data_IF_749088401996
#
_entry.id   IF_749088401996
#
_cell.length_a   1.000
_cell.length_b   1.000
_cell.length_c   1.000
_cell.angle_alpha   90.00
_cell.angle_beta   90.00
_cell.angle_gamma   90.00
#
_symmetry.space_group_name_H-M   'P 1'
#
loop_
_entity.id
_entity.type
_entity.pdbx_description
1 polymer ?
#
# COMPACT_ATOMS: atom_id res chain seq x y z
N UNK A 1 19.02 -14.71 -12.93
CA UNK A 1 18.78 -13.75 -11.73
C UNK A 1 17.62 -12.30 -12.11
N UNK A 2 16.86 -11.95 -12.29
CA UNK A 2 15.84 -11.35 -12.15
C UNK A 2 15.88 -10.11 -11.31
N UNK A 3 16.47 -8.61 -11.70
CA UNK A 3 16.46 -7.69 -11.12
C UNK A 3 14.94 -6.71 -11.27
N UNK A 4 14.10 -6.21 -10.10
CA UNK A 4 13.35 -4.97 -10.03
C UNK A 4 13.61 -4.43 -9.14
N UNK A 5 13.43 -3.15 -10.18
CA UNK A 5 13.31 -1.64 -9.43
C UNK A 5 11.93 -1.17 -8.52
N UNK A 6 12.26 -1.00 -6.97
CA UNK A 6 11.40 -0.78 -6.48
C UNK A 6 11.44 1.14 -6.14
N UNK A 7 10.02 1.97 -6.86
CA UNK A 7 10.03 3.31 -6.86
C UNK A 7 9.36 3.22 -5.40
N UNK A 8 9.95 3.82 -4.57
CA UNK A 8 9.57 4.31 -2.86
C UNK A 8 9.96 3.51 -2.27
N UNK A 9 10.75 2.38 -2.47
CA UNK A 9 11.31 1.72 -1.91
C UNK A 9 12.14 1.66 -0.68
N UNK A 10 12.25 3.34 -0.18
CA UNK A 10 12.36 3.66 1.54
C UNK A 10 11.17 3.95 2.02
N UNK A 11 10.36 3.75 1.88
CA UNK A 11 8.57 4.22 2.40
C UNK A 11 8.70 3.13 3.34
N UNK A 12 7.50 2.99 4.12
CA UNK A 12 6.81 1.92 5.01
C UNK A 12 6.78 0.73 4.24
N UNK A 13 5.63 0.34 3.31
CA UNK A 13 5.92 -1.38 2.21
C UNK A 13 6.62 -1.19 1.66
N UNK A 14 7.05 -0.14 0.68
CA UNK A 14 8.22 -0.48 -0.12
C UNK A 14 9.51 -1.36 0.70
N UNK A 15 10.37 -0.70 1.64
CA UNK A 15 11.26 -1.70 2.75
C UNK A 15 11.20 -2.43 2.73
N UNK A 16 9.94 -3.22 3.12
CA UNK A 16 9.52 -4.83 3.13
C UNK A 16 9.94 -5.47 1.66
N UNK A 17 9.08 -4.57 1.03
CA UNK A 17 8.79 -5.31 -0.22
C UNK A 17 10.43 -5.39 -0.93
N UNK A 18 11.16 -4.57 -0.57
CA UNK A 18 12.57 -4.72 -0.93
C UNK A 18 13.52 -5.56 0.05
N UNK A 19 12.84 -6.12 1.21
CA UNK A 19 13.51 -7.23 1.84
C UNK A 19 13.36 -8.63 1.46
N UNK A 20 11.70 -8.74 0.98
CA UNK A 20 11.20 -9.91 0.79
C UNK A 20 11.94 -9.97 -0.97
N UNK A 21 11.81 -9.50 -1.84
CA UNK A 21 12.18 -9.64 -2.62
C UNK A 21 13.65 -10.04 -2.71
N UNK A 22 14.72 -9.41 -1.83
CA UNK A 22 16.24 -10.48 -1.56
C UNK A 22 15.99 -11.52 -1.04
N UNK A 23 15.46 -11.63 -0.48
CA UNK A 23 15.28 -12.83 0.02
C UNK A 23 14.89 -14.52 -0.57
N UNK A 24 13.80 -13.53 -1.61
CA UNK A 24 13.66 -14.79 -2.79
C UNK A 24 14.40 -14.80 -3.91
N UNK A 25 15.99 -14.16 -3.75
CA UNK A 25 17.23 -14.61 -4.29
C UNK A 25 17.11 -13.63 -5.55
N UNK A 26 16.19 -12.83 -5.55
CA UNK A 26 16.20 -11.42 -6.60
C UNK A 26 16.92 -10.79 -6.33
N UNK A 27 17.83 -9.86 -7.67
CA UNK A 27 18.42 -8.24 -7.50
C UNK A 27 17.43 -7.27 -7.16
N UNK A 28 17.35 -6.43 -6.76
CA UNK A 28 16.93 -4.81 -5.96
C UNK A 28 17.58 -3.59 -6.13
N UNK A 29 17.07 -3.11 -6.84
CA UNK A 29 17.38 -1.08 -7.09
C UNK A 29 16.58 -0.76 -6.22
N UNK A 30 16.62 0.34 -5.45
CA UNK A 30 15.31 1.35 -4.87
C UNK A 30 15.31 2.90 -5.51
N UNK A 31 14.75 2.94 -5.83
CA UNK A 31 14.15 4.39 -6.30
C UNK A 31 13.35 5.59 -5.30
N UNK A 32 13.49 6.04 -5.14
CA UNK A 32 13.08 7.52 -3.90
C UNK A 32 13.57 8.62 -3.92
N UNK A 33 12.93 9.68 -3.86
CA UNK A 33 12.86 10.73 -3.70
C UNK A 33 13.32 11.52 -2.04
N UNK A 34 12.80 10.58 -1.14
CA UNK A 34 12.96 10.88 0.07
C UNK A 34 12.30 11.80 0.93
N UNK A 35 11.12 12.44 -0.08
CA UNK A 35 10.29 12.86 0.39
C UNK A 35 9.54 12.69 2.07
N UNK A 36 9.18 11.24 2.07
CA UNK A 36 8.86 10.36 3.53
C UNK A 36 9.48 9.02 3.03
N UNK A 37 10.53 8.69 2.72
CA UNK A 37 10.94 7.57 2.83
C UNK A 37 12.21 7.97 3.92
N UNK A 38 12.90 7.05 4.20
CA UNK A 38 14.21 6.81 5.24
C UNK A 38 15.13 6.23 4.55
N UNK A 39 16.40 6.37 4.57
CA UNK A 39 17.45 5.51 4.17
C UNK A 39 17.87 4.75 5.03
N UNK A 40 17.72 4.69 6.26
CA UNK A 40 17.65 3.40 7.08
C UNK A 40 16.97 2.33 7.16
N UNK A 41 16.09 2.36 6.54
CA UNK A 41 15.06 0.99 5.84
C UNK A 41 15.39 0.70 4.76
N UNK A 42 16.26 1.25 4.10
CA UNK A 42 16.60 0.21 2.91
C UNK A 42 18.09 -0.79 3.27
N UNK A 43 18.11 -1.66 3.26
CA UNK A 43 19.17 -2.88 3.59
C UNK A 43 20.46 -2.65 2.83
N UNK A 44 21.63 -2.72 3.44
CA UNK A 44 22.71 -2.44 3.51
C UNK A 44 23.23 -3.00 1.60
N UNK A 45 23.76 -2.70 0.96
CA UNK A 45 24.65 -3.21 -0.52
C UNK A 45 23.28 -3.26 -1.58
N UNK A 46 22.15 -2.60 -0.99
CA UNK A 46 20.84 -2.36 -2.08
C UNK A 46 21.41 -0.62 -2.81
N UNK A 47 21.79 -0.99 -4.19
CA UNK A 47 21.64 0.19 -5.06
C UNK A 47 20.36 0.89 -4.97
N UNK A 48 20.61 2.35 -4.53
CA UNK A 48 19.71 3.33 -4.13
C UNK A 48 19.87 4.90 -5.31
N UNK A 49 19.12 4.34 -6.20
CA UNK A 49 18.79 6.12 -7.06
C UNK A 49 17.80 6.92 -6.70
N UNK A 50 18.38 8.09 -6.10
CA UNK A 50 17.51 9.03 -5.11
C UNK A 50 16.87 10.60 -6.53
N UNK A 51 16.08 10.16 -6.74
CA UNK A 51 15.26 11.59 -7.93
C UNK A 51 13.74 10.58 -7.85
N UNK A 52 13.30 11.74 -8.20
CA UNK A 52 11.17 11.42 -8.31
C UNK A 52 11.16 10.71 -9.38
N UNK A 53 10.11 9.76 -9.39
CA UNK A 53 9.54 9.02 -10.64
C UNK A 53 9.34 9.89 -11.81
N UNK A 54 8.99 10.97 -11.72
CA UNK A 54 9.06 12.12 -12.72
C UNK A 54 9.91 12.52 -13.49
N UNK A 55 11.18 12.03 -13.03
CA UNK A 55 12.47 12.14 -13.85
C UNK A 55 12.91 10.75 -14.80
N UNK A 56 12.03 11.31 -15.81
CA UNK A 56 12.07 10.02 -16.54
C UNK A 56 13.55 9.77 -17.19
N UNK A 57 14.57 10.88 -17.33
CA UNK A 57 15.80 10.57 -17.93
C UNK A 57 16.40 10.02 -17.20
N UNK A 58 16.79 10.25 -15.80
CA UNK A 58 17.50 9.22 -14.59
C UNK A 58 16.50 7.77 -14.71
N UNK A 59 15.03 7.97 -14.32
CA UNK A 59 14.21 6.39 -14.09
C UNK A 59 15.23 5.77 -15.84
N UNK A 60 14.88 5.88 -17.18
CA UNK A 60 15.30 5.03 -17.81
C UNK A 60 16.89 4.29 -18.17
N UNK A 61 17.81 5.44 -17.50
CA UNK A 61 19.08 5.50 -16.94
C UNK A 61 19.45 4.22 -16.26
N UNK A 62 18.43 4.23 -14.75
CA UNK A 62 18.69 3.83 -14.04
C UNK A 62 18.50 2.21 -14.28
N UNK A 63 16.96 1.99 -15.02
CA UNK A 63 16.57 0.93 -15.38
C UNK A 63 17.73 0.05 -16.49
N UNK A 64 18.34 0.29 -17.22
CA UNK A 64 19.58 0.40 -18.40
C UNK A 64 20.46 -0.06 -17.48
N UNK A 65 21.37 1.26 -16.46
CA UNK A 65 22.58 0.16 -15.71
C UNK A 65 22.46 -0.51 -15.14
N UNK A 66 21.07 -1.21 -14.55
CA UNK A 66 20.90 -1.77 -13.31
C UNK A 66 20.31 -3.43 -14.34
N UNK A 67 20.19 -3.08 -15.35
CA UNK A 67 19.95 -3.97 -15.65
C UNK A 67 18.46 -4.58 -15.72
N UNK A 68 17.24 -3.96 -15.19
CA UNK A 68 16.55 -3.88 -14.73
C UNK A 68 15.50 -4.82 -15.51
N UNK A 69 15.08 -5.88 -15.14
CA UNK A 69 13.64 -6.80 -15.71
C UNK A 69 12.07 -6.31 -15.43
N UNK A 70 11.91 -5.50 -14.48
CA UNK A 70 10.36 -5.53 -13.98
C UNK A 70 10.29 -4.20 -12.96
N UNK A 71 9.31 -3.39 -12.96
CA UNK A 71 9.34 -2.31 -11.56
C UNK A 71 8.20 -3.02 -10.72
N UNK A 72 8.51 -2.82 -9.42
CA UNK A 72 7.09 -3.00 -8.63
C UNK A 72 7.37 -1.09 -8.31
N UNK A 73 6.36 -0.65 -8.70
CA UNK A 73 5.42 1.02 -8.60
C UNK A 73 4.78 1.28 -7.23
N UNK A 74 5.33 1.74 -6.04
CA UNK A 74 5.18 1.91 -4.94
C UNK A 74 5.09 3.65 -4.52
N UNK A 75 5.84 4.44 -5.46
CA UNK A 75 6.07 5.78 -5.15
C UNK A 75 4.37 6.49 -5.64
N UNK A 76 4.13 7.30 -4.31
CA UNK A 76 2.49 8.24 -4.81
C UNK A 76 2.66 8.84 -3.41
N UNK A 77 1.98 9.73 -3.63
CA UNK A 77 0.91 10.71 -2.37
C UNK A 77 -0.20 9.75 -1.65
N UNK A 78 -0.08 9.43 -0.69
CA UNK A 78 -1.11 8.36 -0.33
C UNK A 78 -2.39 8.54 0.53
N UNK A 79 -2.56 10.19 1.13
CA UNK A 79 -2.93 10.67 1.99
C UNK A 79 -4.50 10.83 1.76
N UNK A 80 -5.91 10.46 1.33
CA UNK A 80 -6.92 10.23 0.35
C UNK A 80 -7.69 11.81 1.13
N UNK A 81 -7.51 11.78 2.56
CA UNK A 81 -8.11 13.55 3.29
C UNK A 81 -7.17 14.67 2.43
N UNK A 82 -6.12 14.53 2.21
CA UNK A 82 -5.01 15.53 2.20
C UNK A 82 -5.13 15.90 0.64
N UNK A 83 -5.23 14.98 -0.18
CA UNK A 83 -5.84 14.72 -1.46
C UNK A 83 -7.10 15.80 -2.42
N UNK A 84 -7.80 16.05 -1.55
CA UNK A 84 -9.28 16.88 -1.61
C UNK A 84 -8.98 18.27 -1.06
N UNK A 85 -8.01 18.76 0.00
CA UNK A 85 -7.35 20.13 -0.57
C UNK A 85 -6.43 20.32 -1.11
N UNK A 86 -5.45 19.64 -1.62
CA UNK A 86 -4.81 19.58 -2.76
C UNK A 86 -4.49 18.43 -4.18
N UNK A 87 -5.76 18.92 -4.58
CA UNK A 87 -5.81 17.67 -5.90
C UNK A 87 -4.68 17.77 -6.71
N UNK A 88 -4.31 19.31 -7.23
CA UNK A 88 -3.32 19.26 -8.36
C UNK A 88 -1.96 18.55 -8.03
N UNK A 89 -1.73 18.41 -7.05
CA UNK A 89 -0.66 17.91 -5.98
C UNK A 89 -0.54 16.34 -6.34
N UNK A 90 -1.07 16.04 -5.93
CA UNK A 90 -1.70 14.51 -6.23
C UNK A 90 -2.04 13.97 -7.37
N UNK A 91 -2.47 14.73 -8.49
CA UNK A 91 -2.30 14.41 -10.01
C UNK A 91 -1.05 14.49 -10.31
N UNK A 92 -0.34 15.17 -9.93
CA UNK A 92 1.07 15.68 -10.83
C UNK A 92 2.59 14.25 -10.03
N UNK A 93 1.91 14.14 -9.03
CA UNK A 93 2.65 12.96 -8.36
C UNK A 93 2.34 11.56 -8.61
N UNK A 94 1.26 11.07 -8.85
CA UNK A 94 0.88 10.00 -9.32
C UNK A 94 0.59 10.27 -10.22
N UNK A 95 -0.28 10.86 -11.40
CA UNK A 95 -0.71 10.68 -12.40
C UNK A 95 0.94 10.62 -13.71
N UNK A 96 1.38 11.94 -13.46
CA UNK A 96 2.43 12.56 -14.30
C UNK A 96 3.41 11.58 -14.21
N UNK A 97 3.88 11.20 -12.48
CA UNK A 97 5.04 10.60 -12.40
C UNK A 97 4.68 9.12 -12.86
N UNK A 98 3.16 8.45 -12.70
CA UNK A 98 3.48 6.88 -13.40
C UNK A 98 3.61 7.50 -15.39
N UNK A 99 2.89 7.93 -15.94
CA UNK A 99 3.01 8.09 -17.11
C UNK A 99 4.50 8.19 -17.36
N UNK A 100 5.70 8.89 -16.50
CA UNK A 100 6.97 9.27 -16.90
C UNK A 100 7.72 7.90 -16.40
N UNK A 101 7.48 7.37 -15.64
CA UNK A 101 7.91 5.82 -15.14
C UNK A 101 7.41 5.15 -16.93
N UNK A 102 6.03 4.65 -17.44
CA UNK A 102 5.81 4.08 -18.05
C UNK A 102 6.58 4.21 -19.24
N UNK A 103 7.06 5.68 -19.98
CA UNK A 103 7.57 6.15 -20.81
C UNK A 103 8.99 5.36 -20.56
N UNK A 104 9.54 6.12 -19.14
CA UNK A 104 11.31 5.23 -19.03
C UNK A 104 11.76 4.14 -19.19
N UNK A 105 9.94 3.31 -18.51
CA UNK A 105 10.51 1.68 -18.65
C UNK A 105 9.99 1.59 -20.37
N UNK A 106 9.85 1.97 -21.48
CA UNK A 106 9.20 1.77 -22.92
C UNK A 106 10.51 1.87 -23.05
N UNK A 107 11.34 3.06 -22.88
CA UNK A 107 12.66 3.79 -23.46
C UNK A 107 14.29 3.02 -23.21
N UNK A 108 13.86 1.52 -21.83
CA UNK A 108 14.82 1.02 -20.90
C UNK A 108 14.08 -0.72 -22.40
N UNK A 109 13.20 -0.65 -22.74
CA UNK A 109 12.89 -1.78 -22.91
C UNK A 109 12.24 -2.97 -21.69
N UNK A 110 11.83 -2.24 -20.41
CA UNK A 110 11.17 -3.03 -19.37
C UNK A 110 9.76 -3.30 -19.42
N UNK A 111 9.47 -4.30 -19.83
CA UNK A 111 7.89 -4.89 -19.66
C UNK A 111 7.47 -5.07 -18.51
N UNK A 112 7.69 -5.42 -17.51
CA UNK A 112 7.27 -5.59 -16.71
C UNK A 112 6.86 -5.01 -15.36
N UNK A 113 5.42 -4.59 -14.94
CA UNK A 113 4.87 -4.21 -13.88
C UNK A 113 4.10 -4.34 -13.37
N UNK A 114 4.45 -4.23 -11.55
CA UNK A 114 3.54 -4.43 -10.27
C UNK A 114 3.28 -2.82 -10.01
N UNK A 115 1.46 -2.84 -9.80
CA UNK A 115 1.37 -1.31 -9.59
C UNK A 115 0.54 -1.63 -8.46
N UNK A 116 0.87 -1.08 -7.31
CA UNK A 116 0.59 -0.71 -6.03
C UNK A 116 -1.06 0.56 -6.03
N UNK A 117 -1.97 -0.62 -6.22
CA UNK A 117 -3.31 0.88 -6.12
C UNK A 117 -3.71 0.53 -5.01
N UNK A 118 -5.34 0.28 -4.88
CA UNK A 118 -5.78 0.34 -3.38
C UNK A 118 -7.29 0.38 -3.47
N UNK A 119 -7.81 -0.09 -2.44
CA UNK A 119 -9.36 -0.26 -2.21
C UNK A 119 -10.46 1.19 -2.44
N UNK A 120 -9.23 2.17 -2.50
CA UNK A 120 -9.99 3.39 -2.62
C UNK A 120 -10.51 3.84 -4.13
N UNK A 121 -10.21 2.97 -4.53
CA UNK A 121 -11.34 3.23 -6.47
C UNK A 121 -12.00 2.55 -6.67
N UNK A 122 -12.44 1.65 -5.44
CA UNK A 122 -13.72 1.56 -5.16
C UNK A 122 -14.90 2.42 -4.97
N UNK A 123 -14.64 3.72 -3.71
CA UNK A 123 -14.80 4.22 -3.14
C UNK A 123 -16.35 3.77 -1.93
N UNK A 124 -17.45 4.05 -2.16
CA UNK A 124 -18.36 3.74 -0.90
C UNK A 124 -18.66 2.44 -1.73
N UNK A 125 -18.64 1.40 -1.37
CA UNK A 125 -19.11 -0.15 -2.18
C UNK A 125 -20.45 -0.84 -2.05
N UNK A 126 -21.02 -0.85 -2.46
CA UNK A 126 -22.61 -0.99 -2.85
C UNK A 126 -23.01 -2.67 -2.43
N UNK A 127 -21.77 -3.35 -1.96
CA UNK A 127 -21.63 -4.74 -1.24
C UNK A 127 -20.58 -5.13 -0.76
N UNK A 128 -20.43 -5.84 0.25
CA UNK A 128 -19.34 -6.61 0.95
C UNK A 128 -19.66 -8.36 0.59
N UNK A 129 -18.76 -8.88 0.33
CA UNK A 129 -16.97 -8.77 0.48
C UNK A 129 -17.19 -7.62 -1.05
N UNK A 130 -16.07 -7.01 -1.29
CA UNK A 130 -15.89 -6.87 -2.78
C UNK A 130 -14.86 -7.41 -3.32
N UNK A 131 -15.49 -7.70 -4.48
CA UNK A 131 -14.88 -8.36 -5.67
C UNK A 131 -13.99 -6.97 -6.63
N UNK A 132 -13.01 -8.12 -7.15
CA UNK A 132 -12.66 -6.98 -8.54
C UNK A 132 -12.79 -6.35 -9.74
N UNK A 133 -14.54 -6.90 -9.67
CA UNK A 133 -15.50 -6.56 -11.00
C UNK A 133 -16.37 -5.44 -10.34
N UNK A 134 -15.86 -5.00 -8.96
CA UNK A 134 -16.55 -4.06 -8.75
C UNK A 134 -16.48 -2.28 -9.64
N UNK A 135 -17.79 -2.22 -9.67
CA UNK A 135 -17.38 -0.37 -10.00
C UNK A 135 -16.55 0.46 -9.33
N UNK A 136 -15.74 1.02 -10.35
CA UNK A 136 -14.73 2.00 -10.04
C UNK A 136 -14.80 3.53 -9.79
N UNK A 137 -15.62 3.87 -8.38
CA UNK A 137 -16.20 4.74 -8.53
C UNK A 137 -15.48 6.20 -7.00
N UNK A 138 -14.04 6.26 -7.12
CA UNK A 138 -13.28 6.37 -6.68
C UNK A 138 -13.97 7.91 -5.91
N UNK A 139 -13.97 8.88 -4.42
CA UNK A 139 -14.76 9.28 -3.84
C UNK A 139 -13.49 10.64 -3.60
N UNK A 140 -12.50 10.40 -3.63
CA UNK A 140 -11.15 11.55 -3.79
C UNK A 140 -9.84 11.21 -4.67
N UNK A 141 -9.50 12.85 -5.01
CA UNK A 141 -8.60 12.78 -6.01
C UNK A 141 -7.26 11.44 -5.78
N UNK A 142 -7.08 11.27 -4.47
CA UNK A 142 -6.09 10.01 -4.76
C UNK A 142 -6.43 8.47 -5.18
N UNK A 143 -8.32 8.17 -5.29
CA UNK A 143 -8.80 7.09 -5.83
C UNK A 143 -8.36 7.67 -7.06
N UNK A 144 -8.88 8.43 -7.05
CA UNK A 144 -8.75 8.53 -8.73
C UNK A 144 -7.53 8.55 -9.50
N UNK A 145 -7.33 9.20 -8.91
CA UNK A 145 -5.28 8.87 -9.31
C UNK A 145 -4.62 7.30 -9.30
N UNK A 146 -4.92 6.47 -8.41
CA UNK A 146 -5.24 5.15 -8.25
C UNK A 146 -5.63 4.44 -9.67
N UNK A 147 -7.39 4.63 -9.85
CA UNK A 147 -8.13 4.09 -11.08
C UNK A 147 -7.24 5.05 -12.41
N UNK A 148 -6.85 6.24 -12.57
CA UNK A 148 -5.79 6.29 -13.88
C UNK A 148 -4.77 5.62 -13.72
N UNK A 149 -3.92 5.04 -13.32
CA UNK A 149 -2.67 4.65 -12.85
C UNK A 149 -2.67 3.04 -13.32
N UNK A 150 -4.08 2.17 -12.85
CA UNK A 150 -4.87 1.16 -13.69
C UNK A 150 -5.23 0.99 -15.63
N UNK A 151 -5.61 2.24 -15.27
CA UNK A 151 -6.10 2.83 -16.73
C UNK A 151 -4.90 2.84 -17.80
N UNK A 152 -3.56 3.57 -17.52
CA UNK A 152 -2.35 3.89 -18.03
C UNK A 152 -1.98 2.32 -18.12
N UNK A 153 -1.49 1.86 -17.12
CA UNK A 153 -0.84 0.15 -17.21
C UNK A 153 -1.68 -0.82 -18.08
N UNK A 154 -3.13 -1.19 -17.92
CA UNK A 154 -3.84 -1.95 -19.26
C UNK A 154 -3.34 -0.86 -20.69
N UNK A 155 -3.80 0.11 -20.70
CA UNK A 155 -3.10 0.27 -21.84
C UNK A 155 -2.33 0.73 -22.54
N UNK A 156 -1.11 0.46 -21.74
CA UNK A 156 0.32 -0.17 -22.66
C UNK A 156 0.73 -1.27 -22.92
N UNK A 157 -0.22 -1.82 -21.49
CA UNK A 157 -0.44 -3.25 -22.05
C UNK A 157 -0.74 -3.53 -23.66
N UNK A 158 -2.00 -3.17 -24.01
CA UNK A 158 -2.32 -3.16 -25.03
C UNK A 158 -1.53 -2.69 -26.22
N UNK A 159 -0.79 -1.25 -26.16
CA UNK A 159 -0.08 -0.56 -26.91
C UNK A 159 1.51 -0.91 -27.07
N UNK A 160 1.49 -1.68 -26.05
CA UNK A 160 3.49 -2.24 -26.32
C UNK A 160 3.38 -3.62 -25.66
N UNK A 161 2.46 -3.75 -25.31
CA UNK A 161 2.79 -5.57 -24.83
C UNK A 161 3.41 -5.48 -23.14
N UNK A 162 3.17 -4.47 -22.47
CA UNK A 162 3.37 -4.30 -21.18
C UNK A 162 2.67 -5.32 -20.08
N UNK A 163 3.41 -6.33 -19.33
CA UNK A 163 2.96 -7.31 -18.53
C UNK A 163 3.11 -6.72 -17.37
N UNK A 164 1.40 -6.46 -16.86
CA UNK A 164 1.66 -6.08 -15.76
C UNK A 164 0.38 -6.72 -14.42
N UNK A 165 0.35 -6.24 -13.40
CA UNK A 165 -0.56 -6.84 -12.14
C UNK A 165 -0.62 -5.61 -11.37
N UNK A 166 -1.76 -4.95 -10.72
CA UNK A 166 -2.21 -4.31 -9.95
C UNK A 166 -2.98 -5.18 -8.67
N UNK A 167 -2.43 -4.33 -7.58
CA UNK A 167 -2.60 -4.89 -6.49
C UNK A 167 -3.71 -4.10 -5.03
N UNK A 168 -4.90 -3.67 -5.69
CA UNK A 168 -5.75 -3.27 -4.74
C UNK A 168 -5.95 -3.19 -3.54
N UNK A 169 -4.56 -3.26 -2.65
CA UNK A 169 -4.85 -3.48 -0.93
C UNK A 169 -5.51 -2.81 -0.19
N UNK A 170 -5.80 -2.97 0.67
CA UNK A 170 -7.30 -2.74 2.01
C UNK A 170 -6.57 -1.64 2.52
N UNK A 171 -6.56 -1.62 4.27
CA UNK A 171 -5.63 -0.91 5.23
C UNK A 171 -4.71 -1.70 5.74
N UNK A 172 -3.14 -1.09 5.64
CA UNK A 172 -2.15 -1.87 5.58
C UNK A 172 -1.78 -1.51 7.43
N UNK A 173 -1.11 -2.44 7.83
CA UNK A 173 -0.78 -2.19 9.47
C UNK A 173 0.52 -3.29 9.89
N UNK A 174 1.09 -3.10 10.72
CA UNK A 174 1.70 -3.98 11.52
C UNK A 174 3.40 -3.83 11.08
N UNK A 175 4.52 -3.92 11.42
CA UNK A 175 5.61 -4.27 11.14
C UNK A 175 6.32 -5.59 10.78
N UNK A 176 7.64 -5.82 9.87
CA UNK A 176 7.93 -7.49 9.59
C UNK A 176 8.93 -7.02 10.39
N UNK A 177 9.74 -6.03 11.10
CA UNK A 177 10.89 -5.76 11.90
C UNK A 177 10.40 -4.60 12.71
N UNK A 178 10.98 -4.41 13.88
CA UNK A 178 10.89 -3.08 14.85
C UNK A 178 11.39 -1.83 14.08
N UNK A 179 12.83 -1.57 12.99
CA UNK A 179 13.19 -0.75 12.31
C UNK A 179 11.98 -0.20 11.17
N UNK A 180 11.48 -1.02 11.06
CA UNK A 180 10.42 -1.16 9.50
C UNK A 180 8.75 -0.64 10.19
N UNK A 181 8.63 0.16 11.56
CA UNK A 181 7.46 0.51 11.56
C UNK A 181 7.14 2.03 10.61
N UNK A 182 5.37 1.89 10.47
CA UNK A 182 4.91 2.84 9.61
C UNK A 182 4.99 4.20 10.62
N UNK A 183 5.58 5.36 10.15
CA UNK A 183 6.09 6.31 10.88
C UNK A 183 4.89 7.85 10.09
N UNK A 184 3.77 7.54 9.43
CA UNK A 184 3.30 8.34 8.63
C UNK A 184 1.81 8.84 9.59
N UNK A 185 1.91 8.33 10.87
CA UNK A 185 0.87 8.15 11.31
C UNK A 185 -0.41 8.73 10.59
N UNK A 186 -0.90 8.32 9.43
CA UNK A 186 -1.91 8.90 8.96
C UNK A 186 -3.00 7.16 8.83
N UNK A 187 -2.76 6.38 9.42
CA UNK A 187 -3.40 4.82 9.89
C UNK A 187 -4.00 4.78 10.95
N UNK A 188 -5.28 4.13 11.27
CA UNK A 188 -5.89 4.04 12.41
C UNK A 188 -4.57 3.63 13.62
N UNK A 189 -3.91 2.43 13.78
CA UNK A 189 -3.35 2.11 14.62
C UNK A 189 -2.41 3.28 14.69
N UNK A 190 -1.40 3.56 13.87
CA UNK A 190 -0.05 4.52 14.40
C UNK A 190 -0.79 5.61 14.83
N UNK A 191 -2.10 6.22 14.43
CA UNK A 191 -2.88 7.51 15.02
C UNK A 191 -3.55 7.46 16.76
N UNK A 192 -3.76 5.77 16.70
CA UNK A 192 -4.25 5.88 18.09
C UNK A 192 -2.95 5.82 19.50
N UNK A 193 -2.10 5.19 18.72
CA UNK A 193 -0.36 5.19 19.37
C UNK A 193 0.51 6.39 19.79
N UNK A 194 0.20 7.11 18.90
CA UNK A 194 0.24 9.09 19.15
C UNK A 194 -0.32 9.42 20.04
N UNK A 195 -1.99 9.14 19.57
CA UNK A 195 -3.14 10.25 20.62
C UNK A 195 -2.78 9.30 22.41
N UNK A 196 -2.13 8.27 22.69
CA UNK A 196 -1.71 7.37 23.80
C UNK A 196 -0.42 7.97 24.25
N UNK A 197 0.25 8.50 23.63
CA UNK A 197 1.95 8.75 24.07
C UNK A 197 2.06 10.14 24.01
N UNK A 198 1.07 11.46 23.46
CA UNK A 198 0.87 12.78 23.34
C UNK A 198 -0.05 12.78 25.13
N UNK A 199 -1.02 11.82 25.91
CA UNK A 199 -1.96 11.65 26.31
C UNK A 199 -3.29 11.80 26.20
N UNK A 200 -3.11 11.96 25.03
CA UNK A 200 -4.75 12.66 24.50
C UNK A 200 -5.82 11.15 24.29
N UNK A 201 -6.81 11.21 23.97
CA UNK A 201 -8.07 10.27 24.04
C UNK A 201 -7.94 10.17 22.29
N UNK A 202 -7.44 8.47 22.06
CA UNK A 202 -8.08 8.33 20.33
C UNK A 202 -9.86 8.73 20.05
N UNK A 203 -9.82 9.07 18.77
CA UNK A 203 -11.29 9.51 18.52
C UNK A 203 -11.89 8.35 17.63
N UNK A 204 -12.94 8.09 17.55
CA UNK A 204 -13.88 6.85 16.88
C UNK A 204 -14.90 7.80 16.17
N UNK A 205 -14.62 8.10 14.82
CA UNK A 205 -15.20 8.64 13.72
C UNK A 205 -16.84 8.08 13.95
N UNK A 206 -17.93 7.85 14.80
CA UNK A 206 -19.13 7.95 14.79
C UNK A 206 -19.39 6.05 14.97
N UNK A 207 -20.12 6.36 15.39
CA UNK A 207 -20.84 5.02 16.93
C UNK A 207 -22.40 4.98 15.87
N UNK A 208 -22.74 5.21 15.06
CA UNK A 208 -24.38 5.04 14.62
C UNK A 208 -24.21 3.90 12.98
N UNK A 209 -23.11 3.94 12.84
CA UNK A 209 -23.25 3.29 11.15
C UNK A 209 -23.73 1.82 11.36
N UNK A 210 -24.61 1.52 10.40
CA UNK A 210 -25.39 0.07 10.30
C UNK A 210 -24.41 -1.58 10.30
N UNK A 211 -23.39 -1.59 11.62
CA UNK A 211 -22.29 -2.02 11.86
C UNK A 211 -22.92 -2.93 13.26
N UNK A 212 -22.31 -4.26 13.48
CA UNK A 212 -22.73 -4.87 14.98
C UNK A 212 -22.50 -3.64 16.08
N UNK A 213 -21.57 -3.04 15.95
CA UNK A 213 -21.32 -2.30 17.26
C UNK A 213 -21.07 -0.35 16.82
N UNK A 214 -21.65 -0.52 16.04
CA UNK A 214 -21.84 0.75 15.44
C UNK A 214 -20.95 1.60 14.52
N UNK A 215 -19.66 1.02 14.39
CA UNK A 215 -18.81 1.53 14.17
C UNK A 215 -18.28 1.33 12.66
N UNK A 216 -17.31 1.89 12.22
CA UNK A 216 -17.00 1.28 10.67
C UNK A 216 -15.77 -0.13 10.82
N UNK A 217 -16.12 -0.72 9.75
CA UNK A 217 -15.76 -2.29 9.88
C UNK A 217 -14.73 -1.70 8.45
N UNK A 218 -13.38 -2.16 8.55
CA UNK A 218 -11.96 -2.11 7.52
C UNK A 218 -11.33 -3.86 7.63
N UNK A 219 -11.14 -4.00 6.30
CA UNK A 219 -10.34 -4.83 6.33
C UNK A 219 -8.77 -4.28 6.77
N UNK A 220 -7.96 -5.11 6.83
CA UNK A 220 -6.50 -4.70 7.54
C UNK A 220 -5.69 -5.71 7.21
N UNK A 221 -4.22 -5.49 6.86
CA UNK A 221 -3.78 -6.38 6.01
C UNK A 221 -1.98 -5.98 6.49
N UNK A 222 -1.84 -6.93 7.27
CA UNK A 222 -0.28 -7.03 7.39
C UNK A 222 0.64 -6.68 6.62
N UNK A 223 1.85 -5.88 6.78
CA UNK A 223 2.74 -5.43 5.88
C UNK A 223 3.26 -5.79 5.04
N UNK A 224 3.97 -7.52 6.05
CA UNK A 224 4.40 -8.51 5.72
C UNK A 224 3.95 -8.84 4.65
N UNK A 225 2.32 -9.84 4.94
CA UNK A 225 1.90 -10.30 3.99
C UNK A 225 1.61 -9.79 2.52
N UNK A 226 1.60 -7.99 2.96
CA UNK A 226 1.26 -7.21 1.68
C UNK A 226 2.72 -7.78 0.60
N UNK A 227 3.84 -7.29 1.60
CA UNK A 227 4.88 -7.54 0.94
C UNK A 227 5.36 -8.91 -0.21
N UNK A 228 4.80 -9.67 0.70
CA UNK A 228 4.95 -11.17 -0.57
C UNK A 228 3.64 -11.20 -1.10
N UNK A 229 2.50 -10.74 -1.23
CA UNK A 229 1.82 -10.32 -2.59
C UNK A 229 2.41 -9.29 -3.61
N UNK A 230 2.99 -8.90 -3.14
CA UNK A 230 3.79 -8.28 -4.31
C UNK A 230 4.99 -8.85 -4.85
N UNK A 231 5.78 -9.68 -4.19
CA UNK A 231 6.78 -10.53 -4.87
C UNK A 231 5.67 -11.83 -5.27
N UNK A 232 5.39 -12.22 -5.15
CA UNK A 232 4.03 -13.28 -5.93
C UNK A 232 3.52 -12.42 -7.07
N UNK A 233 2.89 -11.32 -7.35
CA UNK A 233 2.82 -10.52 -8.48
C UNK A 233 3.90 -10.14 -9.03
N UNK A 234 5.40 -10.25 -9.11
CA UNK A 234 6.28 -10.06 -9.61
C UNK A 234 6.44 -11.64 -10.16
N UNK A 235 6.45 -12.66 -9.55
CA UNK A 235 6.96 -13.73 -10.43
C UNK A 235 5.64 -14.06 -11.17
N UNK A 236 4.26 -13.93 -10.93
CA UNK A 236 3.71 -13.95 -11.94
C UNK A 236 3.71 -12.99 -13.50
N UNK A 237 4.71 -11.85 -13.11
CA UNK A 237 4.77 -11.31 -14.48
C UNK A 237 5.90 -11.69 -15.19
N UNK A 238 6.59 -12.51 -14.25
CA UNK A 238 8.12 -13.03 -14.98
C UNK A 238 7.43 -14.49 -15.58
N UNK A 239 6.44 -14.65 -15.32
CA UNK A 239 6.12 -16.13 -16.01
C UNK A 239 5.35 -15.95 -17.53
N UNK A 240 4.96 -14.71 -18.18
CA UNK A 240 4.49 -14.49 -19.10
C UNK A 240 3.58 -13.38 -19.13
N UNK A 241 3.33 -12.97 -20.59
CA UNK A 241 2.01 -11.65 -20.53
C UNK A 241 1.10 -12.22 -19.47
N UNK A 242 0.80 -11.06 -18.87
CA UNK A 242 -0.66 -10.86 -17.84
C UNK A 242 -0.89 -9.37 -18.18
N UNK A 243 -1.90 -9.05 -17.44
CA UNK A 243 -2.78 -7.89 -17.75
C UNK A 243 -3.94 -8.55 -16.23
N UNK A 244 -3.48 -8.17 -15.48
CA UNK A 244 -4.58 -8.56 -13.67
C UNK A 244 -4.55 -7.67 -12.78
N UNK A 245 -5.78 -7.66 -12.09
CA UNK A 245 -5.83 -6.87 -11.47
C UNK A 245 -6.52 -7.81 -10.03
N UNK A 246 -5.98 -7.31 -8.69
CA UNK A 246 -5.98 -8.66 -7.41
C UNK A 246 -6.55 -7.43 -5.97
N UNK A 247 -7.08 -7.88 -5.81
CA UNK A 247 -7.75 -7.57 -3.94
C UNK A 247 -6.66 -8.42 -2.67
N UNK A 248 -5.85 -7.34 -2.43
CA UNK A 248 -5.00 -7.51 -1.13
C UNK A 248 -5.90 -7.67 0.36
N UNK A 249 -6.58 -8.04 1.15
CA UNK A 249 -6.86 -8.29 2.47
C UNK A 249 -6.60 -9.30 3.21
N UNK A 250 -7.29 -9.72 3.81
CA UNK A 250 -7.46 -10.52 4.73
C UNK A 250 -8.99 -11.41 4.70
N UNK A 251 -9.78 -10.70 4.04
CA UNK A 251 -11.08 -11.03 3.47
C UNK A 251 -11.44 -11.18 5.05
N UNK A 252 -11.39 -10.73 5.83
CA UNK A 252 -11.72 -10.54 7.43
C UNK A 252 -11.84 -9.33 7.95
N UNK A 253 -13.10 -8.57 7.85
CA UNK A 253 -13.14 -7.07 8.88
C UNK A 253 -13.07 -7.08 9.87
N UNK A 254 -13.09 -5.88 10.07
CA UNK A 254 -12.78 -5.29 11.90
C UNK A 254 -12.81 -4.28 12.11
N UNK A 255 -13.42 -3.98 13.13
CA UNK A 255 -14.97 -2.68 13.68
C UNK A 255 -13.26 -1.72 14.13
N UNK A 256 -13.61 -0.57 14.24
CA UNK A 256 -13.27 0.62 15.01
C UNK A 256 -12.76 0.13 16.39
N UNK A 257 -13.85 -0.47 16.95
CA UNK A 257 -13.85 -0.72 18.05
C UNK A 257 -13.40 -1.81 18.53
N UNK A 258 -12.92 -2.74 17.54
CA UNK A 258 -12.07 -3.90 17.77
C UNK A 258 -10.84 -3.63 17.64
N UNK A 259 -10.30 -2.65 17.42
CA UNK A 259 -9.10 -2.30 16.85
C UNK A 259 -8.64 -1.93 18.58
N UNK A 260 -9.86 -0.83 18.78
CA UNK A 260 -9.37 0.18 19.99
C UNK A 260 -8.89 -1.15 20.91
N UNK A 261 -9.71 -2.09 21.34
CA UNK A 261 -9.80 -3.03 22.42
C UNK A 261 -8.42 -3.54 21.80
N UNK A 262 -8.19 -4.60 20.57
CA UNK A 262 -6.86 -5.00 20.46
C UNK A 262 -5.60 -4.22 20.78
N UNK A 263 -5.56 -3.03 20.33
CA UNK A 263 -4.33 -2.08 21.27
C UNK A 263 -4.43 -2.01 23.03
N UNK A 264 -5.94 -2.15 23.38
CA UNK A 264 -5.91 -1.85 24.62
C UNK A 264 -5.52 -3.01 25.17
N UNK A 265 -5.29 -4.54 24.57
CA UNK A 265 -4.92 -5.61 24.87
C UNK A 265 -3.19 -5.80 24.97
N UNK A 266 -3.02 -5.27 23.68
CA UNK A 266 -1.27 -5.10 23.24
C UNK A 266 -0.72 -4.27 24.27
N UNK A 267 -1.29 -2.78 24.59
CA UNK A 267 -0.58 -1.47 24.93
C UNK A 267 -0.75 -2.62 26.94
N UNK A 268 -1.60 -3.17 27.48
CA UNK A 268 -1.15 -3.41 28.53
C UNK A 268 -2.19 -2.38 29.43
N UNK A 269 -3.06 -1.43 28.95
CA UNK A 269 -3.77 -0.33 29.74
C UNK A 269 -5.17 0.10 28.67
N UNK A 270 -6.07 0.66 29.36
CA UNK A 270 -7.46 0.34 28.64
C UNK A 270 -7.45 1.94 27.58
N UNK A 271 -7.37 1.62 26.30
CA UNK A 271 -7.84 2.84 25.44
C UNK A 271 -9.31 3.16 25.84
N UNK A 272 -9.29 4.20 26.51
CA UNK A 272 -10.45 5.24 26.64
C UNK A 272 -10.65 6.64 25.19
N UNK A 273 -11.58 6.18 24.39
CA UNK A 273 -11.09 6.68 23.53
C UNK A 273 -13.04 7.23 23.18
N UNK A 274 -12.52 8.43 22.79
CA UNK A 274 -13.65 9.26 22.68
C UNK A 274 -14.50 9.31 20.94
N UNK A 275 -16.15 9.42 20.79
CA UNK A 275 -16.65 9.08 20.08
C UNK A 275 -16.77 10.53 19.50
N UNK A 276 -16.84 11.04 18.06
CA UNK A 276 -17.08 11.74 17.61
C UNK A 276 -17.77 12.01 16.42
N UNK A 277 -18.22 12.73 15.75
CA UNK A 277 -19.25 13.18 14.44
C UNK A 277 -18.34 12.33 13.39
N UNK A 278 -19.17 11.61 12.52
CA UNK A 278 -18.60 10.80 11.31
C UNK A 278 -17.91 11.64 10.26
N UNK A 279 -17.05 11.14 9.78
CA UNK A 279 -16.44 11.69 8.24
C UNK A 279 -16.91 11.22 7.45
N UNK A 280 -17.05 12.01 6.43
CA UNK A 280 -17.79 12.24 5.02
C UNK A 280 -17.11 11.43 4.08
N UNK A 281 -17.81 10.23 3.73
CA UNK A 281 -17.32 9.57 3.04
C UNK A 281 -16.73 7.96 3.14
N UNK A 282 -16.62 8.05 4.50
CA UNK A 282 -16.18 6.95 5.27
C UNK A 282 -17.38 5.60 5.02
N UNK A 283 -17.48 4.67 4.54
CA UNK A 283 -18.46 3.59 3.88
C UNK A 283 -18.54 2.69 5.58
N UNK A 284 -19.81 2.10 5.66
CA UNK A 284 -19.95 1.55 6.75
C UNK A 284 -19.13 0.21 6.84
N UNK A 285 -19.03 -0.50 5.84
CA UNK A 285 -17.71 -1.78 5.74
C UNK A 285 -17.29 -1.45 4.36
N UNK A 286 -15.92 -2.18 4.25
CA UNK A 286 -15.20 -2.33 3.77
C UNK A 286 -14.19 -3.28 3.42
N UNK A 287 -14.68 -4.58 2.87
CA UNK A 287 -13.60 -5.74 3.05
C UNK A 287 -13.40 -6.58 1.93
N UNK A 288 -12.63 -7.19 1.67
CA UNK A 288 -11.87 -7.84 0.28
C UNK A 288 -12.62 -8.89 -0.07
N UNK A 289 -13.08 -9.35 -1.34
CA UNK A 289 -12.86 -10.71 -1.60
C UNK A 289 -11.21 -11.11 -2.11
N UNK A 290 -11.20 -12.07 -1.38
CA UNK A 290 -9.51 -12.50 -1.78
C UNK A 290 -8.92 -13.44 -2.35
N UNK A 291 -10.39 -14.60 -2.94
CA UNK A 291 -10.35 -15.73 -3.63
C UNK A 291 -9.73 -15.58 -4.66
N UNK A 292 -9.50 -14.52 -5.49
CA UNK A 292 -8.85 -14.23 -7.03
C UNK A 292 -7.49 -14.45 -6.31
N UNK A 293 -7.11 -13.51 -6.03
CA UNK A 293 -5.51 -13.58 -5.55
C UNK A 293 -5.15 -15.09 -5.06
N UNK A 294 -5.26 -15.71 -4.48
CA UNK A 294 -5.60 -16.82 -3.53
C UNK A 294 -5.53 -18.12 -4.66
N UNK A 295 -6.70 -18.31 -5.80
CA UNK A 295 -6.69 -18.72 -6.77
C UNK A 295 -5.44 -18.99 -8.20
N UNK A 296 -5.08 -17.27 -8.00
CA UNK A 296 -4.29 -17.19 -9.47
C UNK A 296 -2.54 -16.86 -9.37
N UNK A 297 -2.78 -16.70 -7.56
CA UNK A 297 -0.98 -16.12 -7.25
C UNK A 297 -0.50 -17.27 -6.19
N UNK A 298 -1.43 -18.10 -5.35
CA UNK A 298 -1.49 -18.91 -4.33
C UNK A 298 -1.12 -18.36 -3.09
N UNK A 299 -1.70 -17.31 -2.99
CA UNK A 299 -1.25 -16.07 -2.08
C UNK A 299 -2.55 -16.17 -1.11
N UNK A 300 -2.06 -15.97 0.11
CA UNK A 300 -3.16 -15.94 1.35
C UNK A 300 -2.59 -15.22 2.42
N UNK A 301 -2.80 -14.42 3.02
CA UNK A 301 -2.22 -13.56 4.52
C UNK A 301 -2.70 -14.81 5.71
N UNK A 302 -1.55 -14.53 5.95
CA UNK A 302 -1.07 -15.28 7.27
C UNK A 302 -1.71 -14.80 9.02
N UNK A 303 -1.17 -13.13 8.85
CA UNK A 303 -1.31 -12.55 10.30
C UNK A 303 -2.44 -12.19 10.43
N UNK A 304 -2.99 -12.03 12.00
CA UNK A 304 -4.17 -11.91 12.40
C UNK A 304 -4.19 -9.87 12.75
N UNK A 305 -5.68 -9.62 13.70
CA UNK A 305 -5.32 -8.18 13.78
C UNK A 305 -4.12 -8.16 15.42
N UNK A 306 -4.31 -9.15 15.71
CA UNK A 306 -3.12 -9.10 17.34
C UNK A 306 -1.69 -8.90 16.52
N UNK A 307 -1.14 -9.58 15.29
CA UNK A 307 -0.29 -9.57 15.15
C UNK A 307 -0.13 -8.18 14.21
N UNK A 308 -1.00 -7.68 13.69
CA UNK A 308 -0.69 -6.17 13.37
C UNK A 308 -0.20 -5.41 14.27
N UNK A 309 -1.79 -5.13 15.15
CA UNK A 309 -1.26 -4.20 16.49
C UNK A 309 0.01 -4.56 17.13
N UNK A 310 0.27 -5.87 17.86
CA UNK A 310 1.25 -6.08 18.26
C UNK A 310 2.70 -5.55 17.62
N UNK A 311 2.98 -6.26 16.23
CA UNK A 311 4.35 -5.90 15.67
C UNK A 311 4.10 -4.28 15.71
N UNK A 312 3.35 -3.85 15.22
CA UNK A 312 3.61 -2.08 15.16
C UNK A 312 3.85 -1.60 16.38
N UNK A 313 3.08 -2.00 17.84
CA UNK A 313 3.68 -1.79 18.84
C UNK A 313 4.92 -1.75 19.08
N UNK A 314 5.47 -2.84 19.17
CA UNK A 314 6.86 -3.17 19.34
C UNK A 314 7.74 -2.05 18.31
N UNK A 315 7.38 -2.23 17.33
CA UNK A 315 8.14 -0.93 16.43
C UNK A 315 7.80 0.48 17.10
N UNK A 316 7.05 0.71 17.21
CA UNK A 316 6.38 2.21 17.48
C UNK A 316 7.66 2.69 18.63
N UNK A 317 7.68 1.38 19.80
CA UNK A 317 8.37 1.73 21.01
C UNK A 317 10.12 1.70 20.66
N UNK A 318 10.45 0.71 19.72
CA UNK A 318 11.70 0.88 19.19
C UNK A 318 11.79 2.14 18.33
N UNK A 319 11.09 2.59 17.68
CA UNK A 319 11.28 3.74 16.90
C UNK A 319 10.36 4.51 16.61
N UNK A 320 10.06 5.44 17.89
CA UNK A 320 8.92 6.34 17.65
C UNK A 320 8.63 7.73 16.58
N UNK A 321 7.71 7.71 16.13
CA UNK A 321 7.78 8.90 15.10
C UNK A 321 8.11 9.71 15.80
N UNK A 322 8.89 10.66 15.09
CA UNK A 322 9.11 12.44 15.60
C UNK A 322 7.85 13.45 15.49
#
# INVERSE_FOLDING_TARGET
MTTWLVTGGAGYIGAHVVRVLRSSGRGVVVLDDFSSGEERKIPPGVPVIRCSVADRAVVADALRTHRVDGVIHLAAKKAAGESVHIPLHYYRENVVGMIALLEAMQDAGVANLVYSSSAAVYGTPIANPITEDFPLLPESPYGETKVIGEWLARDQGVAVGLSWVALRYFNVAGAGTDDLGDNSVNNLIPMVFRALADGERPQIFGDDYPTPDGTCIRDYIHVADLADAHVAAAARCESGPVSEVFNVGRGVGSSVREVMAMVSEVVGRDVDAEVVSRRAGDPPASTADTSLIARELGWVSRFDLHDMVASAWSAWQAHPPR
#
